data_IF_025805600687
#
_entry.id   IF_025805600687
#
_cell.length_a   1.000
_cell.length_b   1.000
_cell.length_c   1.000
_cell.angle_alpha   90.00
_cell.angle_beta   90.00
_cell.angle_gamma   90.00
#
_symmetry.space_group_name_H-M   'P 1'
#
loop_
_entity.id
_entity.type
_entity.pdbx_description
1 polymer ?
#
# COMPACT_ATOMS: atom_id res chain seq x y z
N UNK A 1 16.13 8.14 19.29
CA UNK A 1 15.97 6.99 20.53
C UNK A 1 16.94 6.87 21.32
N UNK A 2 18.01 6.47 21.39
CA UNK A 2 19.48 7.16 22.88
C UNK A 2 18.62 8.02 23.32
N UNK A 3 18.87 9.04 23.17
CA UNK A 3 18.54 10.24 23.73
C UNK A 3 16.84 10.30 24.63
N UNK A 4 16.05 9.57 23.94
CA UNK A 4 14.82 9.48 25.20
C UNK A 4 14.97 8.12 25.85
N UNK A 5 15.42 6.92 25.59
CA UNK A 5 15.83 6.28 26.33
C UNK A 5 16.76 6.47 27.65
N UNK A 6 17.50 7.69 27.32
CA UNK A 6 18.15 8.16 28.56
C UNK A 6 17.65 8.72 29.62
N UNK A 7 16.36 9.20 29.05
CA UNK A 7 15.59 9.84 30.29
C UNK A 7 14.98 8.83 31.09
N UNK A 8 15.02 7.31 31.09
CA UNK A 8 14.59 6.38 31.85
C UNK A 8 15.43 5.56 32.46
N UNK A 9 16.60 5.55 31.68
CA UNK A 9 17.62 4.44 32.06
C UNK A 9 18.67 5.00 33.81
N UNK A 10 18.71 4.14 34.66
CA UNK A 10 19.37 4.58 35.94
C UNK A 10 20.62 4.80 35.56
N UNK A 11 21.50 4.83 34.56
CA UNK A 11 22.83 4.98 33.85
C UNK A 11 22.89 5.05 32.41
N UNK A 12 24.05 5.24 32.11
CA UNK A 12 24.48 4.81 30.76
C UNK A 12 24.97 3.07 30.05
N UNK A 13 24.97 2.42 31.13
CA UNK A 13 25.24 1.02 30.98
C UNK A 13 24.12 0.02 31.15
N UNK A 14 23.00 0.74 31.20
CA UNK A 14 21.38 -0.20 31.20
C UNK A 14 21.21 0.31 29.63
N UNK A 15 21.21 2.09 29.55
CA UNK A 15 20.84 2.64 28.20
C UNK A 15 21.61 1.37 27.04
N UNK A 16 22.74 1.79 27.29
CA UNK A 16 23.81 1.19 26.24
C UNK A 16 23.16 0.11 25.82
N UNK A 17 23.02 -0.80 26.97
CA UNK A 17 22.23 -2.51 27.01
C UNK A 17 21.35 -2.66 26.42
N UNK A 18 19.97 -1.65 26.85
CA UNK A 18 18.34 -2.09 25.89
C UNK A 18 18.84 -1.44 24.07
N UNK A 19 19.60 -0.48 24.09
CA UNK A 19 19.68 -0.15 22.78
C UNK A 19 20.67 -1.04 21.78
N UNK A 20 21.79 -1.52 22.93
CA UNK A 20 22.07 -2.93 21.97
C UNK A 20 20.91 -4.15 22.05
N UNK A 21 20.17 -3.99 22.45
CA UNK A 21 18.86 -5.53 22.25
C UNK A 21 18.40 -4.60 21.46
N UNK A 22 17.70 -3.90 21.42
CA UNK A 22 17.10 -2.98 19.76
C UNK A 22 18.15 -3.40 18.60
N UNK A 23 18.95 -3.22 18.44
CA UNK A 23 20.11 -3.53 17.33
C UNK A 23 20.12 -4.75 17.15
N UNK A 24 20.21 -5.62 18.33
CA UNK A 24 20.31 -7.21 17.74
C UNK A 24 19.08 -7.96 17.63
N UNK A 25 18.39 -6.96 17.85
CA UNK A 25 16.88 -7.67 17.57
C UNK A 25 16.47 -8.70 16.15
N UNK A 26 16.88 -9.63 16.12
CA UNK A 26 15.98 -10.11 14.68
C UNK A 26 15.20 -11.04 14.35
N UNK A 27 14.15 -10.83 15.10
CA UNK A 27 12.84 -11.17 14.97
C UNK A 27 12.03 -10.50 13.77
N UNK A 28 11.80 -10.98 12.41
CA UNK A 28 11.16 -10.05 11.56
C UNK A 28 9.77 -9.83 11.92
N UNK A 29 9.28 -10.29 12.27
CA UNK A 29 7.60 -9.68 13.03
C UNK A 29 7.61 -8.55 14.00
N UNK A 30 9.14 -8.24 14.56
CA UNK A 30 9.29 -7.02 15.73
C UNK A 30 10.85 -6.45 15.33
N UNK A 31 10.53 -6.01 14.09
CA UNK A 31 11.83 -5.13 13.41
C UNK A 31 11.75 -3.86 14.58
N UNK A 32 13.17 -3.12 14.69
CA UNK A 32 13.34 -1.94 15.42
C UNK A 32 14.17 -1.06 14.52
N UNK A 33 15.20 -1.32 14.34
CA UNK A 33 16.48 0.26 14.28
C UNK A 33 16.70 -1.00 12.49
N UNK A 34 16.60 0.05 11.85
CA UNK A 34 17.01 -0.05 10.11
C UNK A 34 18.40 0.26 10.26
N UNK A 35 19.06 -0.73 9.91
CA UNK A 35 21.03 -0.67 10.11
C UNK A 35 21.68 -0.28 8.93
N UNK A 36 20.86 -0.55 7.58
CA UNK A 36 21.84 -0.42 6.42
C UNK A 36 21.00 0.93 5.58
N UNK A 37 21.53 1.22 4.95
CA UNK A 37 20.90 2.43 3.76
C UNK A 37 19.52 1.92 2.58
N UNK A 38 19.94 0.38 2.32
CA UNK A 38 18.72 -0.66 1.99
C UNK A 38 17.62 -0.68 2.69
N UNK A 39 17.72 -1.07 4.07
CA UNK A 39 16.76 -1.11 4.98
C UNK A 39 16.18 -0.03 5.03
N UNK A 40 16.71 1.18 5.40
CA UNK A 40 15.99 2.37 5.74
C UNK A 40 14.90 3.10 3.98
N UNK A 41 15.91 3.03 2.95
CA UNK A 41 15.36 3.19 2.00
C UNK A 41 14.11 1.90 1.64
N UNK A 42 14.09 1.01 2.14
CA UNK A 42 12.74 0.17 1.95
C UNK A 42 11.77 0.58 2.89
N UNK A 43 11.98 1.29 3.94
CA UNK A 43 11.42 1.72 4.96
C UNK A 43 10.50 2.64 4.25
N UNK A 44 10.66 3.73 3.69
CA UNK A 44 10.62 4.77 3.26
C UNK A 44 9.49 4.49 2.23
N UNK A 45 9.95 3.50 1.12
CA UNK A 45 9.09 3.22 0.05
C UNK A 45 7.90 2.32 0.64
N UNK A 46 8.19 1.70 1.52
CA UNK A 46 6.69 1.02 2.42
C UNK A 46 6.17 1.74 2.92
N UNK A 47 6.19 2.95 3.66
CA UNK A 47 5.44 3.87 3.93
C UNK A 47 4.78 4.65 3.03
N UNK A 48 6.06 5.08 1.55
CA UNK A 48 5.01 5.64 0.54
C UNK A 48 3.97 5.18 0.15
N UNK A 49 3.95 3.41 -0.01
CA UNK A 49 2.82 2.92 -0.35
C UNK A 49 2.04 2.61 0.78
N UNK A 50 1.74 2.75 1.77
CA UNK A 50 0.63 2.71 2.70
C UNK A 50 0.24 4.13 2.26
N UNK A 51 0.93 5.00 2.27
CA UNK A 51 0.27 6.30 2.32
C UNK A 51 -0.37 6.64 1.58
N UNK A 52 -0.21 6.42 0.22
CA UNK A 52 -0.82 5.79 -1.40
C UNK A 52 -2.13 5.70 -0.85
N UNK A 53 -2.15 4.53 -0.03
CA UNK A 53 -3.18 3.76 -0.24
C UNK A 53 -4.80 3.74 0.76
N UNK A 54 -3.86 4.48 2.21
CA UNK A 54 -4.56 4.70 2.86
C UNK A 54 -5.30 6.27 3.04
N UNK A 55 -4.34 7.17 2.63
CA UNK A 55 -4.44 8.56 2.52
C UNK A 55 -4.96 9.16 1.29
N UNK A 56 -6.18 8.43 0.91
CA UNK A 56 -6.98 9.56 -0.79
C UNK A 56 -6.79 10.65 -0.78
N UNK A 57 -5.97 10.71 -2.21
CA UNK A 57 -5.96 12.29 -2.53
C UNK A 57 -4.29 13.48 -1.48
N UNK A 58 -3.88 12.88 -0.84
CA UNK A 58 -2.67 13.05 -0.27
C UNK A 58 -1.40 13.17 -1.12
N UNK A 59 -1.11 12.81 -2.33
CA UNK A 59 -0.36 12.24 -3.35
C UNK A 59 -0.46 13.76 -4.25
N UNK A 60 -1.68 13.90 -4.37
CA UNK A 60 -2.52 15.41 -5.32
C UNK A 60 -1.72 16.39 -4.86
N UNK A 61 -1.84 16.29 -3.82
CA UNK A 61 -1.35 17.57 -2.46
C UNK A 61 -0.02 17.62 -2.15
N UNK A 62 0.85 16.64 -2.03
CA UNK A 62 2.22 16.70 -1.97
C UNK A 62 2.77 16.92 -3.03
N UNK A 63 2.66 16.26 -4.16
CA UNK A 63 3.23 16.19 -5.58
C UNK A 63 2.75 18.01 -6.86
N UNK A 64 1.55 18.33 -5.58
CA UNK A 64 1.55 19.76 -6.05
C UNK A 64 2.49 20.78 -5.38
N UNK A 65 3.40 20.59 -4.35
CA UNK A 65 4.03 21.11 -3.09
C UNK A 65 5.56 20.75 -3.25
N UNK A 66 5.57 19.40 -3.56
CA UNK A 66 7.01 19.22 -3.50
C UNK A 66 7.49 18.89 -4.97
N UNK A 67 8.20 18.94 -5.49
CA UNK A 67 9.39 18.20 -6.46
C UNK A 67 10.09 16.55 -6.37
N UNK A 68 9.63 16.08 -4.86
CA UNK A 68 10.28 14.80 -4.87
C UNK A 68 9.56 13.70 -4.36
N UNK A 69 8.76 12.74 -4.21
CA UNK A 69 7.84 12.78 -2.93
C UNK A 69 8.88 11.33 -1.82
N UNK A 70 9.55 10.85 -3.05
CA UNK A 70 10.49 10.11 -1.95
C UNK A 70 11.25 11.05 -0.84
N UNK A 71 11.49 12.04 -1.34
CA UNK A 71 12.40 13.26 0.17
C UNK A 71 11.44 13.29 0.91
N UNK A 72 10.06 13.60 0.62
CA UNK A 72 9.07 14.32 1.76
C UNK A 72 8.37 13.40 2.95
N UNK A 73 8.59 11.62 1.83
CA UNK A 73 8.19 10.60 2.72
C UNK A 73 9.26 9.61 3.53
N UNK A 74 10.90 10.56 2.95
CA UNK A 74 11.88 9.90 3.42
C UNK A 74 12.05 10.31 5.51
N UNK A 75 10.78 11.57 5.88
CA UNK A 75 11.07 12.63 7.18
C UNK A 75 10.05 11.30 7.91
N UNK A 76 9.14 9.95 7.65
CA UNK A 76 8.30 9.76 8.39
C UNK A 76 8.96 9.66 9.75
N UNK A 77 9.74 9.14 10.10
CA UNK A 77 10.33 8.65 11.65
C UNK A 77 10.60 10.27 12.03
N UNK A 78 11.24 11.39 11.69
CA UNK A 78 11.20 11.89 12.00
C UNK A 78 9.71 12.95 12.82
N UNK A 79 9.10 12.81 11.79
CA UNK A 79 7.80 13.54 11.92
C UNK A 79 6.90 13.00 13.69
N UNK A 80 7.77 11.73 13.87
CA UNK A 80 7.04 11.11 15.33
C UNK A 80 8.26 11.26 16.48
N UNK A 81 9.36 11.12 16.29
CA UNK A 81 10.41 11.60 17.61
C UNK A 81 10.88 12.82 17.56
N UNK A 82 10.83 13.29 16.67
CA UNK A 82 11.59 15.11 16.52
C UNK A 82 10.30 16.00 16.46
N UNK A 83 9.33 15.91 16.11
CA UNK A 83 8.26 16.99 15.33
C UNK A 83 7.29 16.84 16.68
N UNK A 84 6.85 15.68 16.88
CA UNK A 84 5.81 15.52 18.25
C UNK A 84 6.16 16.00 19.35
N UNK A 85 5.71 16.25 20.74
CA UNK A 85 5.63 16.71 21.45
C UNK A 85 5.84 15.63 22.49
N UNK A 86 7.26 15.80 23.21
CA UNK A 86 7.88 14.53 24.38
C UNK A 86 6.85 13.66 24.80
N UNK A 87 6.19 13.92 25.24
CA UNK A 87 4.81 13.32 26.41
C UNK A 87 4.08 12.43 25.06
N UNK A 88 4.19 12.69 23.85
CA UNK A 88 3.58 11.75 22.72
C UNK A 88 4.10 10.95 21.98
N UNK A 89 5.84 11.23 21.87
CA UNK A 89 7.05 10.94 21.40
C UNK A 89 7.25 9.44 22.29
N UNK A 90 6.98 9.59 23.74
CA UNK A 90 7.10 8.71 24.64
C UNK A 90 6.11 7.97 24.96
N UNK A 91 4.88 7.39 24.84
CA UNK A 91 4.05 7.07 24.56
C UNK A 91 3.50 5.73 23.35
N UNK A 92 4.20 6.75 22.02
CA UNK A 92 4.48 6.30 21.07
C UNK A 92 5.89 5.11 21.11
N UNK A 93 7.11 5.41 22.14
CA UNK A 93 8.29 4.54 21.91
C UNK A 93 7.51 3.26 22.85
N UNK A 94 6.76 3.53 23.98
CA UNK A 94 6.30 2.94 24.56
C UNK A 94 5.63 1.65 24.01
N UNK A 95 4.95 1.50 23.31
CA UNK A 95 3.71 1.09 22.06
C UNK A 95 4.60 0.58 21.34
N UNK A 96 5.90 1.04 20.44
CA UNK A 96 6.82 0.31 19.78
C UNK A 96 7.52 -0.36 20.43
N UNK A 97 8.03 -0.53 21.32
CA UNK A 97 9.02 -1.05 22.66
C UNK A 97 8.39 -2.74 22.77
N UNK A 98 6.80 -2.73 22.59
CA UNK A 98 5.58 -4.01 22.26
C UNK A 98 5.91 -4.89 21.11
N UNK A 99 5.45 -3.58 20.36
CA UNK A 99 4.47 -4.15 19.01
C UNK A 99 5.37 -3.47 17.97
N UNK A 100 6.64 -3.34 17.93
CA UNK A 100 7.67 -2.82 16.85
C UNK A 100 7.36 -1.88 15.70
N UNK A 101 8.08 -2.16 14.49
CA UNK A 101 7.43 -1.32 13.89
C UNK A 101 6.33 -1.03 13.13
N UNK A 102 5.58 -1.78 13.01
CA UNK A 102 4.14 -1.72 12.74
C UNK A 102 3.21 -0.23 12.92
N UNK A 103 3.89 0.27 14.56
CA UNK A 103 3.02 1.42 15.71
C UNK A 103 3.29 2.35 14.54
N UNK A 104 4.95 2.40 14.13
CA UNK A 104 5.26 4.19 13.74
C UNK A 104 4.70 4.29 12.15
N UNK A 105 4.56 3.04 11.52
CA UNK A 105 3.46 3.12 10.70
C UNK A 105 1.84 3.75 10.85
N UNK A 106 1.29 2.86 11.73
CA UNK A 106 0.44 3.57 11.98
C UNK A 106 -0.15 5.29 12.71
N UNK A 107 1.03 5.73 13.27
CA UNK A 107 1.28 6.71 13.57
C UNK A 107 1.63 7.65 12.64
N UNK A 108 2.45 7.45 11.80
CA UNK A 108 2.72 8.36 10.63
C UNK A 108 1.72 8.42 9.74
N UNK A 109 0.67 7.71 9.39
CA UNK A 109 -0.18 7.47 8.74
C UNK A 109 -1.49 8.54 9.15
N UNK A 110 -1.40 8.48 10.50
CA UNK A 110 -2.76 9.26 11.79
C UNK A 110 -2.05 10.62 11.09
N UNK A 111 -0.76 10.91 11.28
CA UNK A 111 -0.29 12.28 11.33
C UNK A 111 -0.17 13.13 9.84
N UNK A 112 -0.33 12.11 8.63
CA UNK A 112 -0.53 12.57 7.38
C UNK A 112 -1.76 12.56 7.43
N UNK A 113 -2.62 11.83 7.53
CA UNK A 113 -4.40 12.30 7.78
C UNK A 113 -4.58 13.68 8.03
N UNK A 114 -4.59 14.18 9.20
CA UNK A 114 -4.48 15.04 9.93
C UNK A 114 -4.15 16.43 9.02
N UNK A 115 -2.28 15.93 8.72
CA UNK A 115 -1.56 17.15 7.89
C UNK A 115 -2.36 17.46 6.45
N UNK A 116 -3.16 16.01 6.13
CA UNK A 116 -4.23 16.19 5.12
C UNK A 116 -5.17 17.31 5.42
N UNK A 117 -6.11 17.08 5.96
CA UNK A 117 -7.08 17.77 6.84
C UNK A 117 -6.52 19.67 6.83
N UNK A 118 -5.51 19.57 7.65
CA UNK A 118 -5.18 20.58 8.16
C UNK A 118 -4.87 21.88 6.55
N UNK A 119 -4.35 21.08 5.96
CA UNK A 119 -3.86 21.79 4.50
C UNK A 119 -4.96 22.04 3.59
N UNK A 120 -5.80 21.30 3.63
CA UNK A 120 -7.35 21.55 3.07
C UNK A 120 -8.16 22.53 3.34
N UNK A 121 -7.82 22.94 4.75
CA UNK A 121 -8.33 23.82 5.02
C UNK A 121 -7.60 25.12 5.26
N UNK A 122 -6.68 25.49 4.83
CA UNK A 122 -6.16 26.59 4.93
C UNK A 122 -5.43 27.20 3.45
N UNK A 123 -5.50 28.73 3.05
CA UNK A 123 -5.07 28.91 1.85
C UNK A 123 -3.45 28.96 1.91
N UNK A 124 -2.78 28.39 1.40
CA UNK A 124 -1.51 27.64 1.29
C UNK A 124 -0.43 28.84 2.01
N UNK A 125 0.21 28.42 3.28
CA UNK A 125 1.32 28.43 3.84
C UNK A 125 2.11 27.24 4.41
N UNK A 126 3.14 26.73 3.84
CA UNK A 126 3.79 25.75 4.04
C UNK A 126 4.29 25.44 5.09
N UNK A 127 4.52 26.51 6.53
CA UNK A 127 5.98 26.25 7.70
C UNK A 127 4.73 25.72 8.85
N UNK A 128 3.54 25.36 8.81
CA UNK A 128 2.84 24.76 10.11
C UNK A 128 2.82 23.15 10.01
N UNK A 129 3.31 22.24 9.69
CA UNK A 129 3.49 20.83 9.57
C UNK A 129 4.03 20.58 10.88
N UNK A 130 4.68 20.93 11.70
CA UNK A 130 4.98 20.81 13.30
C UNK A 130 4.02 21.77 14.28
N UNK A 131 3.26 22.57 13.91
CA UNK A 131 2.15 23.42 14.81
C UNK A 131 1.16 22.81 15.25
N UNK A 132 0.56 21.90 13.70
CA UNK A 132 -0.69 21.36 13.74
C UNK A 132 -0.55 20.00 14.18
N UNK A 133 0.15 19.53 14.41
CA UNK A 133 0.45 17.74 14.99
C UNK A 133 0.50 17.68 17.03
N UNK A 134 -0.03 18.99 17.32
CA UNK A 134 0.27 19.37 18.76
C UNK A 134 -0.94 18.28 19.52
N UNK A 135 -1.46 17.70 18.98
CA UNK A 135 -3.29 17.61 19.23
C UNK A 135 -3.11 16.35 19.85
N UNK A 136 -3.61 15.72 21.15
CA UNK A 136 -4.06 14.76 21.99
C UNK A 136 -5.08 13.77 20.69
N UNK A 137 -5.47 14.38 19.90
CA UNK A 137 -6.50 13.61 18.84
C UNK A 137 -5.99 12.27 17.62
N UNK A 138 -4.70 12.78 17.51
CA UNK A 138 -3.86 12.25 16.72
C UNK A 138 -3.32 10.67 17.24
N UNK A 139 -2.83 10.90 18.20
CA UNK A 139 -3.43 9.68 18.66
C UNK A 139 -4.35 8.69 19.07
N UNK A 140 -5.36 8.62 18.92
CA UNK A 140 -6.47 8.06 19.23
C UNK A 140 -7.41 7.88 17.94
N UNK A 141 -6.73 8.82 16.85
CA UNK A 141 -7.46 7.84 15.66
C UNK A 141 -6.05 7.49 14.83
N UNK A 142 -5.17 7.42 15.18
CA UNK A 142 -4.03 6.75 14.79
C UNK A 142 -4.28 4.85 14.89
N UNK A 143 -5.26 4.74 15.72
CA UNK A 143 -5.54 3.53 16.30
C UNK A 143 -7.00 3.06 15.13
N UNK A 144 -7.28 4.25 14.97
CA UNK A 144 -8.31 3.81 14.21
C UNK A 144 -7.97 3.21 12.60
N UNK A 145 -6.63 3.80 11.58
CA UNK A 145 -6.99 3.44 10.66
C UNK A 145 -6.63 2.03 10.52
N UNK A 146 -7.40 1.31 9.48
CA UNK A 146 -7.47 0.14 9.10
C UNK A 146 -5.66 -0.38 8.88
N UNK A 147 -4.95 -1.52 9.58
CA UNK A 147 -3.55 -1.36 8.96
C UNK A 147 -3.49 -3.08 8.64
N UNK A 148 -2.66 -2.89 7.32
CA UNK A 148 -1.84 -4.37 7.22
C UNK A 148 -1.56 -5.25 8.16
N UNK A 149 -2.27 -6.15 7.95
CA UNK A 149 -1.36 -7.78 8.98
C UNK A 149 0.43 -7.10 9.50
N UNK A 150 1.14 -8.17 10.03
CA UNK A 150 2.84 -7.82 10.09
C UNK A 150 3.70 -8.45 8.70
N UNK A 151 2.72 -9.31 8.63
CA UNK A 151 2.74 -10.50 7.20
C UNK A 151 2.52 -10.13 5.75
N UNK A 152 1.81 -9.43 5.61
CA UNK A 152 1.68 -8.35 4.31
C UNK A 152 2.94 -6.91 4.26
N UNK A 153 2.61 -6.64 5.62
CA UNK A 153 3.67 -5.29 5.63
C UNK A 153 5.64 -5.92 5.42
N UNK A 154 5.98 -7.24 5.62
CA UNK A 154 6.95 -7.62 6.10
C UNK A 154 7.10 -8.03 4.20
N UNK A 155 6.20 -8.40 3.36
CA UNK A 155 6.04 -9.14 2.09
C UNK A 155 6.15 -7.63 1.02
N UNK A 156 5.44 -6.85 1.74
CA UNK A 156 5.77 -5.21 0.83
C UNK A 156 7.16 -4.80 1.00
N UNK A 157 7.59 -4.92 2.34
CA UNK A 157 8.69 -4.21 2.75
C UNK A 157 10.42 -4.67 1.82
N UNK A 158 9.83 -6.65 1.60
CA UNK A 158 10.60 -7.26 0.90
C UNK A 158 10.97 -7.27 -0.21
N UNK A 159 9.55 -6.75 -1.28
CA UNK A 159 9.32 -6.47 -2.19
C UNK A 159 10.30 -5.38 -2.72
N UNK A 160 9.78 -4.37 -1.97
CA UNK A 160 10.50 -3.11 -2.01
C UNK A 160 12.01 -3.30 -1.90
N UNK A 161 12.49 -4.38 -1.07
CA UNK A 161 14.51 -3.98 -0.55
C UNK A 161 14.56 -4.72 -2.05
N UNK A 162 13.86 -5.54 -2.62
CA UNK A 162 13.98 -6.71 -3.20
C UNK A 162 14.54 -5.77 -4.48
N UNK A 163 13.38 -4.72 -5.45
CA UNK A 163 13.58 -3.87 -6.17
C UNK A 163 14.21 -3.13 -6.12
N UNK A 164 14.98 -2.28 -4.96
CA UNK A 164 16.13 -1.68 -4.69
C UNK A 164 17.56 -2.15 -5.00
N UNK A 165 17.48 -3.38 -4.41
CA UNK A 165 18.16 -4.29 -5.02
C UNK A 165 18.68 -4.86 -6.49
N UNK A 166 18.02 -5.12 -7.56
CA UNK A 166 17.70 -4.55 -8.83
C UNK A 166 18.12 -3.54 -9.37
N UNK A 167 17.80 -2.19 -8.57
CA UNK A 167 18.28 -1.20 -8.36
C UNK A 167 19.59 -0.41 -8.77
N UNK A 168 20.54 -1.44 -8.14
CA UNK A 168 21.62 -1.53 -7.60
C UNK A 168 22.21 -0.76 -5.94
N UNK A 169 21.03 -0.87 -5.34
CA UNK A 169 21.14 -0.02 -3.78
C UNK A 169 21.70 -1.17 -3.45
N UNK A 170 23.05 -1.66 -2.67
CA UNK A 170 23.72 -2.20 -1.51
C UNK A 170 23.36 -2.11 -0.09
N UNK A 171 23.58 -3.36 0.80
CA UNK A 171 23.44 -3.16 1.78
C UNK A 171 25.37 -1.89 2.61
N UNK A 172 26.02 -2.24 1.82
CA UNK A 172 27.59 -1.53 2.27
C UNK A 172 27.02 0.09 1.39
N UNK A 173 26.28 0.64 0.81
CA UNK A 173 26.49 1.61 -0.03
C UNK A 173 26.09 3.04 1.37
N UNK A 174 26.94 4.21 1.17
CA UNK A 174 26.77 5.31 1.85
C UNK A 174 25.77 6.03 1.31
N UNK A 175 25.24 6.83 2.76
CA UNK A 175 23.86 7.11 1.58
C UNK A 175 24.01 8.10 0.49
N UNK A 176 23.19 7.78 -0.91
CA UNK A 176 24.00 8.44 -1.93
C UNK A 176 22.26 8.84 -2.70
N UNK A 177 22.09 9.89 -3.25
CA UNK A 177 20.63 10.23 -4.40
C UNK A 177 20.76 8.78 -5.61
N UNK A 178 19.30 8.04 -5.34
CA UNK A 178 19.25 6.76 -6.10
C UNK A 178 18.79 7.59 -7.34
N UNK A 179 19.11 7.77 -8.61
CA UNK A 179 18.55 8.13 -9.95
C UNK A 179 17.26 7.97 -9.79
N UNK A 180 16.45 9.09 -10.50
CA UNK A 180 15.58 9.68 -10.21
C UNK A 180 14.71 8.88 -12.12
N UNK A 181 13.44 8.50 -11.64
CA UNK A 181 12.86 8.07 -13.35
C UNK A 181 13.15 9.35 -14.15
N UNK A 182 13.46 9.24 -15.14
CA UNK A 182 14.06 10.26 -16.27
C UNK A 182 12.78 9.55 -17.31
N UNK A 183 12.27 11.01 -17.15
CA UNK A 183 11.18 11.06 -18.51
C UNK A 183 11.58 12.07 -19.53
N UNK A 184 12.79 12.53 -19.59
CA UNK A 184 13.23 13.37 -21.14
C UNK A 184 12.94 12.80 -22.29
N UNK A 185 12.81 11.58 -22.42
CA UNK A 185 12.55 10.63 -23.80
C UNK A 185 11.04 9.97 -23.84
N UNK A 186 10.33 10.72 -23.29
CA UNK A 186 8.87 10.07 -22.84
C UNK A 186 8.10 10.55 -23.96
N UNK A 187 7.23 10.11 -24.90
CA UNK A 187 6.56 10.69 -25.50
C UNK A 187 4.93 10.06 -26.01
N UNK A 188 4.25 10.42 -25.31
CA UNK A 188 2.93 9.89 -25.62
C UNK A 188 1.66 11.45 -26.81
N UNK A 189 0.75 9.74 -26.99
CA UNK A 189 -0.43 10.90 -27.73
C UNK A 189 -1.66 10.89 -26.86
N UNK A 190 -1.52 10.22 -25.80
CA UNK A 190 -3.00 10.08 -24.39
C UNK A 190 -2.13 10.80 -23.45
N UNK A 191 -1.13 11.64 -23.24
CA UNK A 191 -0.88 12.14 -22.19
C UNK A 191 0.57 12.74 -21.77
N UNK A 192 0.19 14.31 -21.01
CA UNK A 192 1.28 14.72 -21.04
C UNK A 192 2.58 14.10 -20.45
N UNK A 193 4.02 14.51 -20.20
CA UNK A 193 4.73 14.06 -19.52
C UNK A 193 4.02 14.44 -17.83
N UNK A 194 3.65 15.93 -17.32
CA UNK A 194 3.09 15.93 -16.65
C UNK A 194 2.18 15.17 -15.73
N UNK A 195 0.76 14.79 -16.83
CA UNK A 195 0.20 14.10 -16.37
C UNK A 195 0.90 12.20 -16.00
N UNK A 196 1.86 11.85 -16.80
CA UNK A 196 2.30 10.51 -16.74
C UNK A 196 3.42 10.48 -15.21
N UNK A 197 3.54 11.47 -14.83
CA UNK A 197 4.60 11.80 -13.50
C UNK A 197 3.24 11.65 -12.47
N UNK A 198 2.28 12.01 -12.74
CA UNK A 198 1.06 12.13 -11.70
C UNK A 198 0.77 10.39 -11.27
N UNK A 199 0.39 9.47 -12.48
CA UNK A 199 0.17 8.22 -12.77
C UNK A 199 1.26 7.76 -12.13
N UNK A 200 2.21 7.82 -12.72
CA UNK A 200 3.96 7.39 -11.84
C UNK A 200 4.03 7.10 -10.36
N UNK A 201 3.22 8.10 -9.89
CA UNK A 201 3.39 8.92 -8.46
C UNK A 201 1.98 7.47 -7.83
N UNK A 202 1.09 6.83 -8.75
CA UNK A 202 -0.09 6.42 -7.89
C UNK A 202 0.38 5.10 -7.96
N UNK A 203 1.19 4.62 -8.79
CA UNK A 203 1.99 3.22 -9.39
C UNK A 203 3.03 3.16 -7.72
N UNK A 204 3.21 1.42 -7.38
CA UNK A 204 3.64 0.83 -5.68
C UNK A 204 5.14 1.75 -6.87
N UNK A 205 5.85 2.05 -5.47
CA UNK A 205 7.28 2.60 -5.39
C UNK A 205 8.14 1.74 -6.25
N UNK A 206 7.90 0.40 -5.58
CA UNK A 206 8.97 -0.82 -6.19
C UNK A 206 9.03 -0.44 -7.47
N UNK A 207 8.17 -0.37 -7.93
CA UNK A 207 7.42 -0.57 -9.95
C UNK A 207 8.05 0.58 -10.43
N UNK A 208 7.52 2.08 -9.39
CA UNK A 208 8.25 3.36 -10.13
C UNK A 208 9.52 3.90 -9.75
N UNK A 209 10.38 3.08 -9.34
CA UNK A 209 11.58 3.09 -9.40
C UNK A 209 12.29 2.79 -10.43
N UNK A 210 11.52 2.57 -11.91
CA UNK A 210 12.04 1.82 -12.95
C UNK A 210 11.25 2.97 -13.92
N UNK A 211 11.86 3.20 -14.99
CA UNK A 211 11.50 4.60 -16.13
C UNK A 211 10.21 3.30 -17.09
N UNK A 212 9.19 3.94 -17.62
CA UNK A 212 8.00 3.47 -17.98
C UNK A 212 8.59 3.24 -19.79
N UNK A 213 7.85 2.30 -20.16
CA UNK A 213 8.61 1.86 -21.60
C UNK A 213 6.89 1.39 -22.20
N UNK A 214 6.97 2.09 -23.75
CA UNK A 214 5.44 2.07 -24.08
C UNK A 214 5.37 0.37 -24.81
N UNK A 215 4.87 -0.47 -24.24
CA UNK A 215 4.33 -1.62 -24.68
C UNK A 215 3.62 -1.84 -26.17
N UNK A 216 2.62 -0.52 -26.49
CA UNK A 216 1.07 -0.60 -26.96
C UNK A 216 0.87 0.60 -27.20
N UNK A 217 0.57 0.92 -28.77
CA UNK A 217 -0.62 2.29 -29.04
C UNK A 217 -1.10 1.72 -30.03
N UNK A 218 -2.56 1.93 -30.33
CA UNK A 218 -3.00 2.32 -31.09
C UNK A 218 -2.86 1.98 -32.72
N UNK A 219 -1.88 3.46 -32.74
CA UNK A 219 -1.57 4.10 -33.82
C UNK A 219 -0.22 3.49 -34.30
N UNK A 220 0.53 2.63 -33.33
CA UNK A 220 1.64 1.67 -33.84
C UNK A 220 1.01 0.24 -34.07
N UNK A 221 0.15 -0.26 -33.66
CA UNK A 221 -0.17 -1.44 -33.83
C UNK A 221 -1.41 -2.38 -34.20
N UNK A 222 -2.61 -0.45 -34.51
CA UNK A 222 -3.64 -1.19 -34.91
C UNK A 222 -4.27 -1.41 -33.67
N UNK A 223 -5.93 -1.60 -33.85
CA UNK A 223 -7.10 -1.51 -33.22
C UNK A 223 -7.57 -2.99 -33.26
N UNK A 224 -7.34 -4.24 -32.36
CA UNK A 224 -7.31 -5.34 -31.98
C UNK A 224 -6.59 -5.96 -30.55
N UNK A 225 -7.71 -6.15 -30.03
CA UNK A 225 -7.64 -7.14 -28.37
C UNK A 225 -6.13 -7.90 -28.57
N UNK A 226 -6.49 -8.78 -30.28
CA UNK A 226 -5.18 -9.86 -30.36
C UNK A 226 -4.11 -9.32 -30.14
N UNK A 227 -3.88 -7.74 -30.58
CA UNK A 227 -2.31 -7.09 -31.08
C UNK A 227 -2.18 -6.78 -29.73
N UNK A 228 -2.94 -6.02 -29.02
CA UNK A 228 -2.93 -5.76 -27.58
C UNK A 228 -2.20 -6.90 -26.59
N UNK A 229 -2.75 -8.10 -26.81
CA UNK A 229 -2.35 -8.91 -26.07
C UNK A 229 -1.04 -9.49 -26.38
N UNK A 230 -0.59 -9.40 -27.75
CA UNK A 230 0.36 -10.03 -28.21
C UNK A 230 1.78 -9.38 -28.08
N UNK A 231 1.26 -8.09 -27.28
CA UNK A 231 2.85 -7.36 -27.21
C UNK A 231 2.79 -6.30 -25.92
N UNK A 232 1.59 -7.08 -25.09
CA UNK A 232 1.72 -6.52 -23.51
C UNK A 232 1.59 -8.22 -22.82
N UNK A 233 1.69 -9.30 -22.84
CA UNK A 233 2.06 -10.85 -22.34
C UNK A 233 3.54 -10.78 -22.38
N UNK A 234 3.45 -10.86 -21.04
CA UNK A 234 5.35 -11.04 -20.91
C UNK A 234 5.73 -9.79 -20.23
N UNK A 235 4.95 -9.04 -19.78
CA UNK A 235 4.62 -8.41 -19.67
C UNK A 235 4.17 -7.86 -17.85
N UNK A 236 4.98 -7.66 -16.94
CA UNK A 236 4.09 -7.25 -15.45
C UNK A 236 4.67 -6.52 -14.53
N UNK A 237 4.49 -5.41 -13.96
CA UNK A 237 2.79 -4.97 -14.32
C UNK A 237 2.86 -4.21 -15.39
N UNK A 238 1.65 -3.91 -15.98
CA UNK A 238 1.47 -2.92 -17.07
C UNK A 238 0.43 -1.47 -16.50
N UNK A 239 0.44 -0.58 -17.29
CA UNK A 239 -0.76 0.40 -17.19
C UNK A 239 -0.94 0.61 -18.45
N UNK A 240 -2.42 0.77 -18.51
CA UNK A 240 -3.58 1.09 -19.49
C UNK A 240 -3.83 2.40 -19.42
N UNK A 241 -3.84 3.39 -20.91
CA UNK A 241 -4.45 4.70 -20.69
C UNK A 241 -5.13 4.60 -21.77
N UNK A 242 -6.04 5.41 -21.59
CA UNK A 242 -7.03 5.56 -22.59
C UNK A 242 -7.61 7.34 -22.42
N UNK A 243 -7.19 7.06 -23.88
CA UNK A 243 -7.93 9.25 -24.47
C UNK A 243 -9.36 8.81 -25.23
N UNK A 244 -10.22 9.65 -24.69
CA UNK A 244 -11.73 9.38 -25.63
C UNK A 244 -11.70 10.61 -27.16
N UNK A 245 -12.97 9.98 -27.75
CA UNK A 245 -13.09 11.11 -28.43
C UNK A 245 -13.61 12.44 -28.05
N UNK A 246 -14.03 12.56 -27.04
CA UNK A 246 -14.44 13.76 -25.90
C UNK A 246 -13.50 14.25 -25.06
N UNK A 247 -12.34 13.65 -25.17
CA UNK A 247 -10.23 14.39 -24.87
C UNK A 247 -11.03 13.98 -23.21
N UNK A 248 -11.46 13.05 -23.00
CA UNK A 248 -11.57 12.68 -21.52
C UNK A 248 -10.29 11.90 -21.20
N UNK A 249 -9.81 11.47 -20.05
CA UNK A 249 -8.02 10.69 -20.16
C UNK A 249 -8.40 9.91 -18.70
N UNK A 250 -8.70 8.61 -18.56
CA UNK A 250 -8.44 7.68 -18.06
C UNK A 250 -8.20 6.21 -18.21
N UNK A 251 -7.76 5.25 -17.21
CA UNK A 251 -6.55 4.11 -17.31
C UNK A 251 -6.94 3.16 -16.17
N UNK A 252 -6.07 2.23 -16.17
CA UNK A 252 -6.19 1.35 -15.00
C UNK A 252 -4.36 0.68 -14.88
N UNK A 253 -3.85 0.23 -14.19
CA UNK A 253 -3.16 -0.10 -13.42
C UNK A 253 -3.49 -1.75 -13.54
N UNK A 254 -2.72 -2.64 -14.02
CA UNK A 254 -2.73 -4.28 -14.29
C UNK A 254 -1.41 -4.84 -13.20
N UNK A 255 -1.89 -5.19 -11.82
CA UNK A 255 -0.64 -5.85 -11.14
C UNK A 255 0.26 -7.37 -11.52
N UNK A 256 -0.51 -7.31 -12.58
CA UNK A 256 -0.17 -9.57 -13.10
C UNK A 256 -0.52 -9.17 -15.04
N UNK A 257 0.43 -10.30 -15.29
CA UNK A 257 0.69 -9.70 -17.10
C UNK A 257 -0.60 -10.72 -16.99
N UNK A 258 -1.41 -10.13 -18.58
CA UNK A 258 -2.11 -10.69 -19.17
C UNK A 258 -2.67 -12.06 -19.77
N UNK A 259 -1.02 -12.59 -19.73
CA UNK A 259 -1.28 -14.18 -20.03
C UNK A 259 -1.93 -14.93 -19.20
N UNK A 260 -2.15 -14.46 -17.87
CA UNK A 260 -2.97 -15.28 -16.96
C UNK A 260 -4.54 -15.46 -17.10
N UNK A 261 -4.62 -14.65 -18.36
CA UNK A 261 -6.39 -15.27 -18.62
C UNK A 261 -6.16 -16.65 -19.68
N UNK A 262 -5.21 -16.97 -19.76
CA UNK A 262 -5.19 -18.55 -20.45
C UNK A 262 -4.65 -19.37 -19.83
N UNK A 263 -4.88 -19.20 -18.04
CA UNK A 263 -4.56 -20.30 -17.49
C UNK A 263 -5.46 -21.16 -17.03
N UNK A 264 -6.88 -20.22 -17.23
CA UNK A 264 -8.28 -21.01 -16.45
C UNK A 264 -8.83 -22.00 -17.74
N UNK A 265 -9.33 -23.45 -17.76
CA UNK A 265 -9.92 -23.96 -19.01
C UNK A 265 -11.31 -23.86 -18.47
N UNK A 266 -11.98 -23.17 -18.12
CA UNK A 266 -13.27 -23.23 -17.83
C UNK A 266 -13.83 -21.94 -18.48
N UNK A 267 -14.87 -22.83 -19.79
CA UNK A 267 -16.15 -21.95 -20.40
C UNK A 267 -16.01 -20.32 -19.79
N UNK A 268 -16.22 -19.91 -18.53
CA UNK A 268 -16.58 -19.16 -18.14
C UNK A 268 -15.18 -17.92 -17.71
N UNK A 269 -15.60 -16.86 -17.83
CA UNK A 269 -15.05 -15.41 -17.60
C UNK A 269 -14.33 -15.81 -16.47
N UNK A 270 -13.19 -16.07 -16.11
CA UNK A 270 -12.04 -15.93 -15.08
C UNK A 270 -11.16 -14.50 -14.64
N UNK A 271 -11.52 -13.97 -13.26
CA UNK A 271 -10.46 -12.79 -13.03
C UNK A 271 -9.40 -13.09 -12.56
N UNK A 272 -8.45 -12.39 -12.94
CA UNK A 272 -6.86 -12.05 -11.94
C UNK A 272 -6.60 -10.80 -11.58
N UNK A 273 -5.69 -11.18 -11.27
CA UNK A 273 -5.00 -10.02 -10.47
C UNK A 273 -4.66 -10.02 -9.15
N UNK A 274 -4.18 -8.80 -8.28
CA UNK A 274 -3.96 -8.67 -6.72
C UNK A 274 -4.85 -6.96 -6.66
N UNK A 275 -5.10 -7.11 -5.57
CA UNK A 275 -5.39 -5.90 -4.64
C UNK A 275 -4.46 -4.58 -4.80
N UNK A 276 -3.70 -4.58 -5.66
CA UNK A 276 -2.46 -3.34 -6.56
C UNK A 276 -3.12 -2.95 -7.70
N UNK A 277 -4.28 -3.58 -8.31
CA UNK A 277 -4.69 -3.30 -9.54
C UNK A 277 -5.53 -1.60 -8.64
N UNK A 278 -5.83 -0.49 -9.75
CA UNK A 278 -6.51 0.34 -9.61
C UNK A 278 -7.01 0.90 -10.96
N UNK A 279 -7.87 1.76 -10.88
CA UNK A 279 -8.13 2.52 -12.44
C UNK A 279 -8.18 3.89 -11.47
N UNK A 280 -8.52 4.56 -12.26
CA UNK A 280 -8.18 6.47 -12.58
C UNK A 280 -8.88 7.02 -13.70
N UNK A 281 -9.15 8.24 -13.54
CA UNK A 281 -9.25 9.15 -13.93
C UNK A 281 -8.20 10.30 -13.82
N UNK A 282 -7.42 10.82 -15.21
CA UNK A 282 -6.49 11.62 -15.48
C UNK A 282 -6.78 13.21 -15.62
N UNK A 283 -8.13 13.28 -16.40
CA UNK A 283 -8.18 14.44 -17.12
C UNK A 283 -9.34 15.67 -15.87
N UNK A 284 -10.42 14.63 -15.76
CA UNK A 284 -11.49 15.67 -14.82
C UNK A 284 -11.48 15.67 -13.93
N UNK A 285 -11.25 14.57 -12.86
CA UNK A 285 -11.42 14.61 -11.11
C UNK A 285 -9.26 14.37 -10.90
N UNK A 286 -8.44 14.04 -11.42
CA UNK A 286 -7.30 13.20 -11.04
C UNK A 286 -7.23 12.06 -9.93
N UNK A 287 -8.39 11.32 -10.51
CA UNK A 287 -8.90 10.71 -9.00
C UNK A 287 -8.37 8.98 -9.36
N UNK A 288 -7.99 8.22 -8.19
CA UNK A 288 -7.51 6.88 -8.04
C UNK A 288 -8.40 6.02 -6.99
N UNK A 289 -9.02 5.29 -7.76
CA UNK A 289 -9.76 3.89 -6.90
C UNK A 289 -9.07 2.81 -7.07
N UNK A 290 -8.74 2.26 -5.98
CA UNK A 290 -8.32 1.02 -5.12
C UNK A 290 -8.99 0.38 -4.29
N UNK A 291 -9.08 -0.85 -4.25
CA UNK A 291 -9.85 -1.49 -3.16
C UNK A 291 -9.12 -1.08 -1.71
N UNK A 292 -10.44 -0.95 -0.79
CA UNK A 292 -9.52 -1.39 0.78
C UNK A 292 -9.18 -2.55 1.31
N UNK A 293 -7.67 -2.21 1.77
CA UNK A 293 -7.03 -3.76 2.39
C UNK A 293 -8.29 -4.92 2.63
N UNK A 294 -7.72 -6.03 2.69
CA UNK A 294 -7.44 -7.41 3.34
C UNK A 294 -5.97 -7.82 2.58
N UNK A 295 -5.93 -7.97 1.67
CA UNK A 295 -4.48 -8.59 0.48
C UNK A 295 -3.35 -7.56 -0.04
N UNK A 296 -2.46 -7.44 0.67
CA UNK A 296 -0.93 -6.42 -0.68
C UNK A 296 -0.88 -7.37 -1.61
N UNK A 297 -0.65 -9.00 -1.11
CA UNK A 297 -0.07 -9.51 -2.29
C UNK A 297 -0.77 -11.09 -1.87
N UNK A 298 -1.55 -11.55 -2.40
CA UNK A 298 -1.99 -12.64 -2.72
C UNK A 298 -2.05 -13.29 -3.44
N UNK A 299 -1.14 -13.91 -4.45
CA UNK A 299 -1.52 -14.67 -5.31
C UNK A 299 -1.82 -15.90 -4.44
N UNK A 300 -3.20 -15.70 -5.30
CA UNK A 300 -3.89 -17.29 -4.71
C UNK A 300 -3.12 -18.72 -5.20
N UNK A 301 -2.62 -19.26 -3.96
CA UNK A 301 -2.56 -20.75 -4.06
C UNK A 301 -4.12 -21.38 -4.15
N UNK A 302 -4.07 -22.20 -4.86
CA UNK A 302 -5.91 -22.96 -5.49
C UNK A 302 -5.55 -24.29 -4.21
N UNK A 303 -6.44 -23.81 -3.07
CA UNK A 303 -6.90 -24.62 -2.48
C UNK A 303 -6.72 -26.25 -3.10
N UNK A 304 -5.83 -26.95 -2.67
CA UNK A 304 -5.88 -28.22 -2.41
C UNK A 304 -6.64 -28.53 -0.92
N UNK A 305 -8.33 -28.98 -1.57
CA UNK A 305 -8.54 -29.87 0.01
C UNK A 305 -7.74 -31.03 0.08
N UNK A 306 -7.07 -31.18 1.12
CA UNK A 306 -5.95 -32.14 1.93
C UNK A 306 -7.50 -32.38 3.11
N UNK A 307 -7.80 -33.51 2.16
CA UNK A 307 -8.57 -34.34 3.63
C UNK A 307 -8.00 -34.45 5.17
N UNK A 308 -8.70 -34.34 6.40
CA UNK A 308 -8.46 -34.41 7.53
C UNK A 308 -7.65 -35.88 7.65
N UNK A 309 -7.00 -36.34 8.17
CA UNK A 309 -6.55 -37.26 8.94
C UNK A 309 -6.30 -36.66 10.44
N UNK A 310 -7.01 -37.21 11.44
CA UNK A 310 -7.19 -37.32 12.86
C UNK A 310 -5.68 -37.70 13.71
N UNK A 311 -5.15 -36.48 14.53
CA UNK A 311 -4.44 -36.90 15.66
C UNK A 311 -5.03 -36.21 17.00
N UNK A 312 -5.11 -37.11 17.83
CA UNK A 312 -5.28 -36.43 19.00
C UNK A 312 -4.01 -36.24 20.10
N UNK A 313 -4.20 -35.36 21.00
CA UNK A 313 -3.25 -34.91 22.47
C UNK A 313 -3.93 -33.84 22.80
N UNK A 314 -4.39 -34.24 24.16
CA UNK A 314 -4.58 -34.33 25.33
C UNK A 314 -4.23 -33.50 26.21
N UNK A 315 -5.24 -33.38 27.33
CA UNK A 315 -5.28 -31.89 28.53
C UNK A 315 -4.57 -31.89 29.57
N UNK A 316 -3.99 -30.87 29.50
CA UNK A 316 -3.29 -30.59 31.10
C UNK A 316 -3.72 -29.25 31.76
N UNK A 317 -3.79 -29.40 32.76
CA UNK A 317 -4.43 -28.59 34.04
C UNK A 317 -4.38 -26.93 34.13
N UNK A 318 -4.68 -25.96 34.55
CA UNK A 318 -4.75 -24.92 35.57
C UNK A 318 -3.86 -25.10 36.47
N UNK A 319 -2.78 -23.96 37.10
CA UNK A 319 -2.91 -23.65 38.32
C UNK A 319 -2.62 -22.23 38.23
N UNK A 320 -3.43 -21.43 38.95
CA UNK A 320 -3.48 -20.16 39.30
C UNK A 320 -2.14 -19.26 39.86
N UNK A 321 -1.95 -17.80 39.40
CA UNK A 321 -1.24 -17.21 40.52
C UNK A 321 -2.14 -15.87 40.80
N UNK A 322 -2.35 -15.56 41.51
CA UNK A 322 -3.17 -13.80 42.05
C UNK A 322 -1.76 -12.55 41.72
N UNK A 323 -2.03 -11.64 41.48
CA UNK A 323 -1.30 -10.60 41.57
C UNK A 323 -1.06 -9.55 42.51
N UNK A 324 -0.13 -9.58 43.48
CA UNK A 324 -0.04 -8.54 44.15
C UNK A 324 0.35 -6.89 43.81
N UNK A 325 -0.57 -6.23 44.17
CA UNK A 325 -0.87 -4.51 43.65
C UNK A 325 0.54 -3.99 44.17
N UNK A 326 1.87 -3.76 43.46
CA UNK A 326 2.67 -3.05 44.03
C UNK A 326 2.46 -1.54 42.89
N UNK A 327 2.73 -0.45 43.97
CA UNK A 327 2.23 1.22 43.31
C UNK A 327 3.63 1.52 42.92
N UNK A 328 3.93 1.96 41.78
CA UNK A 328 5.20 2.64 41.59
C UNK A 328 4.50 4.11 41.41
N UNK A 329 5.42 4.97 42.30
CA UNK A 329 5.07 6.41 42.54
C UNK A 329 6.46 6.98 41.44
N UNK A 330 6.07 8.10 40.63
CA UNK A 330 6.85 8.88 39.94
C UNK A 330 7.62 10.61 40.93
N UNK A 331 8.48 10.58 40.77
CA UNK A 331 8.96 12.34 41.11
C UNK A 331 8.56 13.43 40.44
N UNK A 332 7.03 13.71 40.42
CA UNK A 332 6.71 14.86 39.98
C UNK A 332 5.20 14.80 40.37
N UNK A 333 4.83 15.28 41.73
CA UNK A 333 3.22 14.77 42.68
C UNK A 333 2.31 15.67 42.30
N UNK A 334 2.00 15.12 40.79
CA UNK A 334 0.83 15.18 39.92
C UNK A 334 -0.65 14.12 40.44
N UNK A 335 -1.17 14.02 41.02
CA UNK A 335 -2.34 13.37 40.92
C UNK A 335 -2.53 13.09 39.86
N UNK A 336 -2.37 11.82 38.62
CA UNK A 336 -3.29 11.91 37.47
C UNK A 336 -3.95 9.87 37.93
N UNK A 337 -5.19 10.53 37.60
CA UNK A 337 -5.98 9.25 38.46
C UNK A 337 -5.82 7.78 36.68
N UNK A 338 -5.59 6.65 37.04
CA UNK A 338 -4.82 5.64 36.33
C UNK A 338 -6.36 5.06 35.52
N UNK A 339 -7.40 5.47 35.49
CA UNK A 339 -8.49 4.81 35.10
C UNK A 339 -8.82 5.50 33.47
N UNK A 340 -7.76 5.85 32.86
CA UNK A 340 -7.49 5.72 31.59
C UNK A 340 -6.52 4.35 31.14
N UNK A 341 -5.92 3.95 32.17
CA UNK A 341 -4.47 2.62 31.39
C UNK A 341 -5.72 1.32 31.65
N UNK A 342 -6.53 1.17 32.21
CA UNK A 342 -7.13 0.17 31.96
C UNK A 342 -8.17 0.38 31.15
N UNK A 343 -7.97 0.26 29.84
CA UNK A 343 -9.24 -0.56 28.76
C UNK A 343 -9.01 -1.78 29.08
N UNK A 344 -10.43 -1.77 29.36
CA UNK A 344 -11.05 -3.54 29.61
C UNK A 344 -10.87 -4.45 28.67
N UNK A 345 -10.15 -5.10 28.10
CA UNK A 345 -9.62 -6.18 27.14
C UNK A 345 -11.36 -7.16 27.62
N UNK A 346 -12.13 -6.76 26.81
CA UNK A 346 -13.54 -7.75 26.97
C UNK A 346 -13.07 -8.45 26.10
N UNK A 347 -12.61 -9.71 26.38
CA UNK A 347 -13.19 -11.33 25.97
C UNK A 347 -14.32 -11.15 26.17
N UNK A 348 -14.87 -11.76 25.23
CA UNK A 348 -16.49 -12.03 25.04
C UNK A 348 -16.59 -12.80 25.90
N UNK A 349 -17.32 -12.53 27.24
CA UNK A 349 -18.38 -13.09 27.93
C UNK A 349 -19.17 -13.86 27.99
N UNK A 350 -19.09 -15.01 27.74
CA UNK A 350 -20.13 -16.13 27.66
C UNK A 350 -21.48 -15.86 28.64
N UNK A 351 -22.18 -14.96 28.61
CA UNK A 351 -23.59 -15.27 28.76
C UNK A 351 -24.62 -15.97 28.15
N UNK A 352 -25.25 -16.33 28.93
CA UNK A 352 -26.45 -17.36 28.84
C UNK A 352 -27.22 -17.63 27.70
N UNK A 353 -27.22 -18.92 27.05
CA UNK A 353 -28.59 -19.19 25.92
C UNK A 353 -29.61 -18.69 26.00
N UNK A 354 -30.28 -17.59 24.87
CA UNK A 354 -31.47 -17.27 24.61
C UNK A 354 -30.88 -17.21 23.05
N UNK A 355 -32.10 -18.38 22.24
CA UNK A 355 -32.45 -18.37 20.86
C UNK A 355 -31.55 -17.50 20.11
N UNK A 356 -30.84 -17.97 19.07
CA UNK A 356 -29.83 -18.34 17.76
C UNK A 356 -30.89 -17.14 16.69
N UNK A 357 -30.39 -15.96 16.42
CA UNK A 357 -30.83 -15.58 15.24
C UNK A 357 -29.47 -15.71 14.16
N UNK A 358 -30.06 -15.94 12.92
CA UNK A 358 -28.79 -16.35 12.09
C UNK A 358 -27.87 -14.97 11.59
N UNK A 359 -26.57 -15.78 12.38
CA UNK A 359 -25.31 -14.82 11.73
C UNK A 359 -25.30 -14.03 10.19
N UNK A 360 -25.59 -13.16 10.74
CA UNK A 360 -25.26 -12.64 8.57
C UNK A 360 -23.63 -13.06 8.44
N UNK A 361 -23.79 -13.48 6.89
CA UNK A 361 -22.90 -14.32 6.30
C UNK A 361 -21.19 -13.20 6.52
N UNK A 362 -19.90 -13.67 6.98
CA UNK A 362 -19.03 -12.30 6.32
C UNK A 362 -19.56 -12.29 5.27
N UNK A 363 -19.50 -10.77 4.28
CA UNK A 363 -19.46 -10.61 3.01
C UNK A 363 -17.89 -10.50 2.63
N UNK A 364 -18.28 -11.31 1.62
CA UNK A 364 -16.70 -11.97 0.79
C UNK A 364 -16.38 -10.59 -0.22
N UNK A 365 -15.53 -10.35 0.55
CA UNK A 365 -14.89 -8.86 -0.38
C UNK A 365 -14.34 -9.29 -2.07
N UNK A 366 -15.17 -8.65 -2.64
CA UNK A 366 -14.92 -8.60 -4.24
C UNK A 366 -13.28 -8.58 -4.87
N UNK A 367 -13.39 -9.82 -5.28
CA UNK A 367 -12.07 -9.86 -5.73
C UNK A 367 -12.00 -10.35 -7.23
N UNK A 368 -12.73 -9.25 -8.64
CA UNK A 368 -12.65 -9.32 -9.69
C UNK A 368 -11.95 -8.24 -10.09
N UNK A 369 -10.72 -8.50 -10.43
CA UNK A 369 -9.51 -6.90 -10.66
C UNK A 369 -9.65 -7.38 -11.93
N UNK A 370 -9.10 -8.40 -12.66
CA UNK A 370 -8.67 -8.29 -14.35
C UNK A 370 -9.47 -9.40 -14.91
N UNK A 371 -10.38 -9.21 -15.76
CA UNK A 371 -10.48 -10.67 -16.90
C UNK A 371 -10.82 -10.50 -18.13
N UNK A 372 -9.73 -11.32 -19.19
CA UNK A 372 -10.39 -11.14 -20.40
C UNK A 372 -10.54 -12.26 -21.78
N UNK A 373 -10.95 -12.04 -22.57
CA UNK A 373 -11.27 -13.22 -23.38
C UNK A 373 -10.82 -12.07 -24.79
N UNK A 374 -11.09 -13.46 -25.58
CA UNK A 374 -10.61 -12.77 -27.52
C UNK A 374 -11.54 -11.72 -27.52
N UNK A 375 -13.03 -11.42 -27.06
CA UNK A 375 -13.95 -10.48 -27.36
C UNK A 375 -13.67 -9.10 -26.08
N UNK A 376 -13.35 -9.29 -25.26
CA UNK A 376 -13.27 -8.61 -24.12
C UNK A 376 -12.40 -8.22 -23.18
N UNK A 377 -11.74 -6.61 -23.00
CA UNK A 377 -10.75 -6.68 -21.75
C UNK A 377 -11.76 -6.11 -20.48
N UNK A 378 -11.89 -6.62 -19.49
CA UNK A 378 -12.44 -6.25 -18.00
C UNK A 378 -11.99 -5.91 -16.89
N UNK A 379 -12.05 -4.58 -16.42
CA UNK A 379 -10.94 -4.30 -15.70
C UNK A 379 -12.11 -3.61 -14.40
N UNK A 380 -12.18 -4.51 -13.19
CA UNK A 380 -13.11 -4.53 -12.29
C UNK A 380 -14.34 -4.66 -12.21
N UNK A 381 -14.46 -5.88 -11.30
CA UNK A 381 -15.67 -6.53 -11.78
C UNK A 381 -16.89 -6.27 -10.17
N UNK A 382 -17.72 -7.04 -9.99
CA UNK A 382 -18.44 -6.98 -8.82
C UNK A 382 -19.09 -5.74 -9.43
N UNK A 383 -20.54 -5.91 -8.83
CA UNK A 383 -21.60 -5.03 -9.50
C UNK A 383 -21.73 -4.11 -10.25
N UNK A 384 -20.56 -4.36 -11.42
CA UNK A 384 -20.30 -3.33 -12.86
C UNK A 384 -19.32 -3.79 -12.92
N UNK A 385 -19.05 -3.23 -14.40
CA UNK A 385 -17.51 -2.82 -15.12
C UNK A 385 -16.85 -1.66 -15.14
N UNK A 386 -15.71 -1.36 -14.03
CA UNK A 386 -14.99 -0.35 -13.57
C UNK A 386 -14.68 -0.06 -15.08
N UNK A 387 -14.36 -1.02 -16.32
CA UNK A 387 -13.33 -0.71 -17.12
C UNK A 387 -13.85 -1.95 -18.25
N UNK A 388 -14.51 -1.80 -19.43
CA UNK A 388 -14.45 -2.66 -20.27
C UNK A 388 -14.52 -2.48 -21.52
N UNK A 389 -13.15 -2.83 -22.40
CA UNK A 389 -13.23 -2.88 -23.87
C UNK A 389 -13.67 -3.89 -24.57
N UNK A 390 -13.49 -3.78 -26.14
CA UNK A 390 -14.38 -4.48 -27.12
C UNK A 390 -13.12 -4.79 -27.98
N UNK A 391 -13.29 -5.96 -28.77
CA UNK A 391 -12.51 -6.67 -29.17
C UNK A 391 -11.69 -5.69 -30.53
N UNK A 392 -12.26 -4.47 -30.85
CA UNK A 392 -11.99 -4.36 -32.60
C UNK A 392 -11.11 -2.32 -31.30
N UNK A 393 -11.07 -2.46 -30.12
CA UNK A 393 -10.57 -1.24 -29.94
C UNK A 393 -11.21 -0.09 -30.25
N UNK A 394 -12.63 0.08 -30.72
CA UNK A 394 -13.21 1.61 -31.13
C UNK A 394 -14.00 1.50 -29.87
N UNK A 395 -13.75 0.97 -29.28
CA UNK A 395 -14.67 1.67 -27.79
C UNK A 395 -15.12 0.32 -26.45
N UNK A 396 -16.01 0.78 -25.74
CA UNK A 396 -16.14 0.10 -24.19
C UNK A 396 -16.98 1.01 -23.63
N UNK A 397 -17.00 0.67 -22.29
CA UNK A 397 -18.02 1.22 -21.50
C UNK A 397 -17.53 1.16 -20.11
N UNK A 398 -17.66 2.12 -19.10
CA UNK A 398 -17.57 1.82 -17.51
C UNK A 398 -18.56 2.42 -16.52
N UNK A 399 -18.40 1.71 -15.58
CA UNK A 399 -20.33 1.70 -15.03
C UNK A 399 -18.86 1.80 -13.05
N UNK A 400 -19.96 1.90 -12.21
CA UNK A 400 -19.49 2.00 -10.62
C UNK A 400 -19.04 0.45 -10.46
N UNK A 401 -18.20 0.05 -9.98
CA UNK A 401 -17.32 -1.08 -9.36
C UNK A 401 -17.05 -1.22 -8.04
N UNK A 402 -17.88 -2.46 -7.24
CA UNK A 402 -16.95 -2.88 -5.93
C UNK A 402 -16.40 -3.14 -5.69
N UNK A 403 -15.37 -4.12 -6.71
CA UNK A 403 -13.98 -4.02 -6.67
C UNK A 403 -12.89 -3.13 -6.53
N UNK A 404 -13.06 -1.84 -7.08
CA UNK A 404 -12.57 -0.91 -6.69
C UNK A 404 -13.05 0.41 -5.91
N UNK A 405 -14.68 0.13 -5.81
CA UNK A 405 -15.63 1.31 -4.85
C UNK A 405 -15.06 2.02 -5.71
N UNK A 406 -15.45 2.23 -7.29
CA UNK A 406 -15.12 3.56 -8.25
C UNK A 406 -16.41 3.85 -8.51
N UNK A 407 -16.79 4.61 -8.65
CA UNK A 407 -17.83 5.31 -9.93
C UNK A 407 -17.29 4.91 -11.38
N UNK A 408 -17.81 5.32 -12.24
CA UNK A 408 -17.80 5.29 -13.65
C UNK A 408 -16.89 6.26 -14.17
N UNK A 409 -15.79 5.62 -14.65
CA UNK A 409 -14.74 6.48 -15.05
C UNK A 409 -15.20 7.60 -16.56
N UNK A 410 -16.51 6.81 -17.22
CA UNK A 410 -16.85 7.49 -18.47
C UNK A 410 -18.07 7.23 -18.35
N UNK A 411 -19.09 7.87 -18.66
CA UNK A 411 -20.34 8.02 -18.50
C UNK A 411 -21.27 7.02 -19.53
N UNK A 412 -21.20 6.07 -19.27
CA UNK A 412 -21.52 4.86 -20.45
C UNK A 412 -20.51 4.66 -21.49
N UNK A 413 -20.98 4.70 -22.88
CA UNK A 413 -20.40 4.19 -23.86
C UNK A 413 -19.19 5.39 -23.90
N UNK A 414 -17.89 5.03 -24.98
CA UNK A 414 -17.10 5.61 -24.98
C UNK A 414 -16.68 5.21 -26.19
N UNK A 415 -16.50 6.03 -27.03
CA UNK A 415 -15.37 6.02 -28.07
C UNK A 415 -14.14 6.42 -28.14
N UNK A 416 -12.85 5.54 -28.57
CA UNK A 416 -11.81 5.62 -28.04
C UNK A 416 -10.88 6.75 -29.03
N UNK A 417 -10.26 7.36 -28.78
CA UNK A 417 -9.52 8.46 -29.74
C UNK A 417 -7.68 8.02 -30.13
N UNK A 418 -7.45 7.53 -29.00
CA UNK A 418 -5.94 6.96 -28.77
C UNK A 418 -5.89 5.98 -27.13
N UNK A 419 -5.09 4.96 -27.68
CA UNK A 419 -4.83 3.88 -26.38
C UNK A 419 -3.34 3.63 -26.33
N UNK A 420 -3.06 3.41 -25.51
CA UNK A 420 -1.41 3.65 -25.27
C UNK A 420 -1.37 2.19 -24.03
N UNK A 421 -0.60 1.11 -24.10
CA UNK A 421 0.20 0.79 -22.77
C UNK A 421 1.18 0.52 -22.40
N UNK A 422 1.60 1.07 -21.35
CA UNK A 422 2.73 1.64 -20.70
C UNK A 422 3.38 0.36 -19.71
N UNK A 423 4.44 -0.44 -19.80
CA UNK A 423 5.40 -1.50 -18.94
C UNK A 423 6.29 -0.68 -17.89
N UNK A 424 7.00 -1.09 -17.70
CA UNK A 424 7.74 -0.80 -16.39
C UNK A 424 10.01 -1.70 -16.91
N UNK A 425 10.19 -0.61 -17.66
CA UNK A 425 11.95 -1.20 -18.14
C UNK A 425 12.46 -2.48 -17.74
N UNK A 426 12.29 -2.70 -16.11
CA UNK A 426 12.37 -3.85 -15.35
C UNK A 426 12.24 -5.35 -15.61
N UNK A 427 10.99 -5.10 -16.44
CA UNK A 427 10.28 -5.88 -17.05
C UNK A 427 11.22 -6.93 -18.25
N UNK A 428 11.40 -6.15 -18.75
CA UNK A 428 11.96 -6.84 -20.11
C UNK A 428 13.44 -8.23 -19.71
N UNK A 429 13.81 -8.20 -18.62
CA UNK A 429 14.62 -9.06 -17.99
C UNK A 429 14.52 -10.24 -17.96
N UNK A 430 13.08 -10.78 -17.86
CA UNK A 430 12.48 -12.19 -17.62
C UNK A 430 11.87 -12.59 -19.19
N UNK A 431 11.63 -12.18 -20.20
CA UNK A 431 11.60 -12.94 -21.48
C UNK A 431 12.54 -14.50 -21.33
N UNK A 432 12.18 -15.21 -20.54
CA UNK A 432 12.52 -16.71 -20.70
C UNK A 432 12.86 -16.63 -22.60
N UNK A 433 14.41 -17.13 -22.41
CA UNK A 433 15.07 -17.73 -23.59
C UNK A 433 14.26 -18.82 -23.92
N UNK A 434 13.37 -18.87 -24.98
CA UNK A 434 12.79 -20.14 -25.62
C UNK A 434 14.52 -20.72 -26.16
N UNK A 435 14.57 -22.32 -25.80
CA UNK A 435 15.43 -22.67 -26.81
C UNK A 435 15.04 -22.84 -28.10
N UNK A 436 15.76 -22.20 -29.08
CA UNK A 436 15.47 -22.26 -30.52
C UNK A 436 16.19 -23.93 -31.02
N UNK A 437 15.30 -24.80 -31.02
CA UNK A 437 15.73 -26.12 -31.93
C UNK A 437 14.70 -27.14 -31.88
#
# INVERSE_FOLDING_TARGET
MVSLLLHFSEDEAECFHSVSRLICYNDPNKRYIDQTFLTYRASCMTFGDLANRCCRGIRKLIASSYQNLFEFYSDWIMWIFADLPFTYAIRVLDVYLLEGYKVLYRVALALLSLYKVSVSSRVADVEDFRTDMKSREALEMAFMIPMATRRELNLLFNANMDALMQKGVSIHQKRHSVEMVDFNNFTSSVVTVASMRVVWAWIPERFALFSPIRLFSIAEHGRSLASLYSHVEGHEPALLIIKTVDEEVFGAFLSTDLIERKKHDSEGLTYFGTGECFVCTIRTSKERYQQAMVNIMTRGSSHQQVRNSSCASSQINNSGCSPITTTLTCPAGTPQNPSYLTIPFTSPSEEPMTAKEPKRPKEQEASMFIAGTDSQLIIGGDGGHALCLQEDLEGGYSEACDTFKSIALYKGHFKIQALEVWGIQNSISFSHSFPSE
#
